data_IF_649871653560
#
_entry.id   IF_649871653560
#
_cell.length_a   1.000
_cell.length_b   1.000
_cell.length_c   1.000
_cell.angle_alpha   90.00
_cell.angle_beta   90.00
_cell.angle_gamma   90.00
#
_symmetry.space_group_name_H-M   'P 1'
#
loop_
_entity.id
_entity.type
_entity.pdbx_description
1 polymer ?
#
# COMPACT_ATOMS: atom_id res chain seq x y z
N UNK A 1 -6.74 -13.54 4.39
CA UNK A 1 -5.48 -12.98 5.54
C UNK A 1 -5.38 -12.82 7.03
N UNK A 2 -4.37 -14.15 7.25
CA UNK A 2 -4.61 -13.85 8.71
C UNK A 2 -3.63 -13.53 9.27
N UNK A 3 -3.61 -12.62 10.67
CA UNK A 3 -4.69 -11.61 11.02
C UNK A 3 -5.13 -10.74 9.66
N UNK A 4 -6.27 -10.67 9.83
CA UNK A 4 -7.04 -9.56 9.33
C UNK A 4 -6.59 -8.21 9.17
N UNK A 5 -6.36 -7.37 8.22
CA UNK A 5 -5.62 -6.33 8.17
C UNK A 5 -6.48 -4.85 8.54
N UNK A 6 -5.72 -3.97 9.60
CA UNK A 6 -6.77 -3.02 10.30
C UNK A 6 -7.43 -2.14 9.05
N UNK A 7 -6.17 -1.97 8.23
CA UNK A 7 -6.25 -0.65 7.39
C UNK A 7 -5.90 -1.53 5.95
N UNK A 8 -6.64 -0.88 4.83
CA UNK A 8 -6.23 -1.49 3.64
C UNK A 8 -5.49 -0.02 2.88
N UNK A 9 -4.61 0.34 2.52
CA UNK A 9 -3.98 1.26 1.81
C UNK A 9 -3.87 0.76 0.13
N UNK A 10 -4.55 1.71 -0.64
CA UNK A 10 -3.72 1.63 -2.50
C UNK A 10 -3.26 2.66 -2.67
N UNK A 11 -2.28 2.15 -3.10
CA UNK A 11 -1.28 3.17 -3.83
C UNK A 11 -1.56 3.22 -5.20
N UNK A 12 -1.26 4.03 -5.63
CA UNK A 12 -1.87 4.37 -7.34
C UNK A 12 -0.95 5.21 -8.18
N UNK A 13 -0.79 5.10 -9.32
CA UNK A 13 -0.38 6.18 -10.24
C UNK A 13 -1.66 7.00 -11.07
N UNK A 14 -2.69 6.22 -11.33
CA UNK A 14 -3.37 7.34 -12.42
C UNK A 14 -5.13 6.84 -11.06
N UNK A 15 -6.19 7.59 -11.06
CA UNK A 15 -7.42 7.22 -10.37
C UNK A 15 -8.00 6.55 -11.37
N UNK A 16 -8.72 5.49 -10.91
CA UNK A 16 -9.72 4.46 -11.71
C UNK A 16 -11.06 4.19 -11.11
N UNK A 17 -12.09 4.62 -12.03
CA UNK A 17 -13.38 4.53 -11.61
C UNK A 17 -13.48 3.69 -10.85
N UNK A 18 -13.34 2.45 -10.24
CA UNK A 18 -13.50 1.23 -9.53
C UNK A 18 -13.16 1.54 -8.22
N UNK A 19 -12.59 2.32 -8.09
CA UNK A 19 -11.62 3.05 -6.90
C UNK A 19 -12.88 3.54 -5.91
N UNK A 20 -13.78 4.02 -6.26
CA UNK A 20 -14.59 5.03 -5.58
C UNK A 20 -15.69 4.26 -4.59
N UNK A 21 -15.95 2.93 -5.77
CA UNK A 21 -16.55 2.13 -4.86
C UNK A 21 -15.76 1.53 -3.43
N UNK A 22 -14.77 0.99 -3.89
CA UNK A 22 -13.42 0.31 -2.50
C UNK A 22 -13.38 1.50 -1.49
N UNK A 23 -13.37 2.96 -2.05
CA UNK A 23 -13.26 4.10 -1.20
C UNK A 23 -14.41 4.06 -0.44
N UNK A 24 -15.49 3.44 -0.48
CA UNK A 24 -16.89 3.89 0.10
C UNK A 24 -16.81 2.50 1.44
N UNK A 25 -16.01 1.64 0.76
CA UNK A 25 -15.75 0.12 1.74
C UNK A 25 -14.88 0.48 2.56
N UNK A 26 -14.09 2.01 2.84
CA UNK A 26 -13.23 2.08 4.10
C UNK A 26 -11.81 2.14 3.17
N UNK A 27 -11.16 1.59 1.97
CA UNK A 27 -9.60 1.70 1.29
C UNK A 27 -9.38 2.91 1.57
N UNK A 28 -8.48 3.27 1.88
CA UNK A 28 -7.47 4.39 1.86
C UNK A 28 -6.79 4.46 0.71
N UNK A 29 -6.71 5.51 0.25
CA UNK A 29 -5.81 5.73 -1.13
C UNK A 29 -4.79 6.88 -1.06
N UNK A 30 -3.60 6.60 -1.89
CA UNK A 30 -2.82 7.72 -1.77
C UNK A 30 -2.27 7.25 -3.32
N UNK A 31 -1.77 8.70 -3.98
CA UNK A 31 -1.24 8.68 -5.03
C UNK A 31 0.15 8.38 -4.29
N UNK A 32 0.89 7.48 -5.54
CA UNK A 32 2.22 7.19 -5.21
C UNK A 32 2.84 6.47 -4.39
N UNK A 33 3.95 6.25 -4.00
CA UNK A 33 4.30 5.37 -2.86
C UNK A 33 4.02 6.27 -1.57
N UNK A 34 3.55 4.96 -0.31
CA UNK A 34 3.19 5.71 0.38
C UNK A 34 4.63 6.05 1.48
N UNK A 35 4.10 6.94 2.47
CA UNK A 35 5.20 7.23 3.48
C UNK A 35 4.84 6.68 4.72
N UNK A 36 5.41 5.59 4.35
CA UNK A 36 5.15 4.24 5.35
C UNK A 36 5.67 4.82 6.98
N UNK A 37 7.28 5.72 6.70
CA UNK A 37 7.60 5.83 8.04
C UNK A 37 6.92 7.05 8.76
N UNK A 38 6.03 7.97 8.62
CA UNK A 38 5.06 8.50 9.10
C UNK A 38 3.81 7.63 10.04
N UNK A 39 3.90 6.37 9.58
CA UNK A 39 2.62 5.29 10.20
C UNK A 39 2.93 4.92 11.75
N UNK A 40 2.08 4.27 12.24
CA UNK A 40 2.41 4.07 13.53
C UNK A 40 2.93 2.65 13.75
N UNK A 41 2.97 2.10 14.18
CA UNK A 41 2.99 0.14 14.27
C UNK A 41 2.26 -0.05 14.80
N UNK A 42 1.77 0.22 15.10
CA UNK A 42 0.69 -0.77 16.12
C UNK A 42 -0.50 -1.03 15.42
N UNK A 43 -0.60 -1.10 14.43
CA UNK A 43 -2.08 -1.59 13.28
C UNK A 43 -1.62 -2.04 12.41
N UNK A 44 -2.49 -3.90 12.03
CA UNK A 44 -1.97 -4.56 10.82
C UNK A 44 -2.29 -3.44 9.38
N UNK A 45 -2.07 -3.58 8.47
CA UNK A 45 -1.95 -2.65 7.74
C UNK A 45 -1.41 -3.46 6.07
N UNK A 46 -2.48 -3.57 5.16
CA UNK A 46 -2.39 -4.17 3.91
C UNK A 46 -2.20 -3.00 2.99
N UNK A 47 -1.02 -2.94 2.25
CA UNK A 47 -0.49 -1.85 1.45
C UNK A 47 -0.51 -2.69 -0.09
N UNK A 48 -1.45 -1.96 -1.01
CA UNK A 48 -1.61 -2.21 -2.25
C UNK A 48 -1.03 -1.04 -3.37
N UNK A 49 0.01 -1.91 -4.24
CA UNK A 49 0.66 -1.13 -4.83
C UNK A 49 -0.07 -1.49 -6.56
N UNK A 50 -0.70 -0.55 -7.07
CA UNK A 50 -1.26 -1.19 -8.01
C UNK A 50 -0.76 0.10 -9.52
N UNK A 51 0.14 -0.67 -9.76
CA UNK A 51 0.71 -0.35 -11.61
C UNK A 51 1.74 0.40 -11.06
N UNK A 52 2.68 0.31 -9.89
CA UNK A 52 3.66 1.39 -9.61
C UNK A 52 5.02 0.21 -9.68
N UNK A 53 4.95 -0.37 -10.33
CA UNK A 53 6.71 -0.67 -10.56
C UNK A 53 7.21 -0.53 -11.62
N UNK A 54 7.19 0.25 -12.20
CA UNK A 54 8.01 1.10 -13.09
C UNK A 54 8.41 2.18 -12.13
N UNK A 55 7.76 2.64 -11.19
CA UNK A 55 8.50 3.77 -10.60
C UNK A 55 9.10 3.34 -9.34
N UNK A 56 9.14 2.17 -8.96
CA UNK A 56 9.19 1.55 -7.60
C UNK A 56 10.81 0.66 -7.80
N UNK A 57 11.19 0.11 -8.03
CA UNK A 57 12.95 -0.71 -8.47
C UNK A 57 13.25 -0.77 -7.08
N UNK A 58 13.96 0.21 -6.98
CA UNK A 58 15.10 0.14 -5.23
C UNK A 58 14.16 0.87 -4.27
N UNK A 59 13.62 1.98 -5.04
CA UNK A 59 12.56 2.67 -4.07
C UNK A 59 11.71 1.76 -3.01
N UNK A 60 10.94 0.70 -3.69
CA UNK A 60 10.05 0.37 -2.83
C UNK A 60 10.43 -0.52 -2.32
N UNK A 61 11.78 -1.78 -2.32
CA UNK A 61 12.48 -1.94 -1.59
C UNK A 61 13.18 -1.69 -0.48
N UNK A 62 13.33 -0.55 -1.02
CA UNK A 62 14.35 0.43 0.18
C UNK A 62 13.18 0.67 1.27
N UNK A 63 11.68 0.97 0.72
CA UNK A 63 10.90 1.99 1.76
C UNK A 63 10.62 0.59 3.00
N UNK A 64 10.01 -0.74 2.13
CA UNK A 64 9.91 -1.83 3.30
C UNK A 64 11.05 -2.20 4.06
N UNK A 65 12.25 -2.58 3.20
CA UNK A 65 13.33 -3.14 3.70
C UNK A 65 13.73 -1.85 5.29
N UNK A 66 13.80 -0.79 4.67
CA UNK A 66 14.43 0.20 5.81
C UNK A 66 13.19 0.33 7.42
N UNK A 67 12.35 -0.34 6.70
CA UNK A 67 10.75 -0.21 7.65
C UNK A 67 11.00 -1.49 8.56
N UNK A 68 11.83 -2.29 8.29
CA UNK A 68 11.88 -3.33 9.03
C UNK A 68 11.52 -4.18 10.45
N UNK A 69 10.89 -2.56 10.62
CA UNK A 69 10.77 -2.31 12.32
C UNK A 69 8.57 -1.99 11.99
N UNK A 70 8.58 -1.82 10.93
CA UNK A 70 6.87 -1.95 10.37
C UNK A 70 6.72 -3.31 10.22
N UNK A 71 6.76 -3.62 11.17
CA UNK A 71 6.11 -5.01 11.13
C UNK A 71 4.83 -5.94 10.83
N UNK A 72 4.26 -4.79 10.76
CA UNK A 72 2.72 -5.54 10.35
C UNK A 72 1.68 -4.79 9.17
N UNK A 73 2.47 -4.84 8.07
CA UNK A 73 2.62 -4.32 7.22
C UNK A 73 3.25 -5.79 5.92
N UNK A 74 1.56 -5.63 5.27
CA UNK A 74 1.82 -6.88 4.18
C UNK A 74 1.68 -5.72 3.08
N UNK A 75 2.10 -6.46 1.88
CA UNK A 75 2.32 -5.60 0.40
C UNK A 75 1.80 -6.77 -0.68
N UNK A 76 1.04 -5.91 -1.71
CA UNK A 76 0.47 -6.32 -2.43
C UNK A 76 1.10 -5.80 -3.53
N UNK A 77 1.22 -6.77 -5.13
CA UNK A 77 1.64 -5.63 -6.18
C UNK A 77 0.43 -5.82 -6.85
N UNK A 78 0.43 -4.73 -7.77
CA UNK A 78 -0.73 -5.32 -8.65
C UNK A 78 0.05 -5.16 -9.76
N UNK A 79 -0.02 -5.83 -11.62
CA UNK A 79 0.87 -5.19 -12.66
C UNK A 79 -0.08 -5.28 -13.22
N UNK A 80 -0.25 -4.67 -14.29
CA UNK A 80 -0.95 -4.40 -15.64
C UNK A 80 0.10 -4.63 -16.69
N UNK A 81 -0.38 -5.00 -17.81
CA UNK A 81 0.63 -5.55 -18.83
C UNK A 81 -0.49 -4.51 -20.08
#
# INVERSE_FOLDING_TARGET
>A
MNPVPEEVIWCYGEWQLGYNQLKREGVIFTEGLPKVEEWSTNKRRLVILDDLMSETDDRVTKLFTKGSHHRNISVMYIVQN
#
